data_IF_722020754579
#
_entry.id   IF_722020754579
#
_cell.length_a   1.000
_cell.length_b   1.000
_cell.length_c   1.000
_cell.angle_alpha   90.00
_cell.angle_beta   90.00
_cell.angle_gamma   90.00
#
_symmetry.space_group_name_H-M   'P 1'
#
loop_
_entity.id
_entity.type
_entity.pdbx_description
1 polymer ?
#
# COMPACT_ATOMS: atom_id res chain seq x y z
N UNK A 1 39.51 52.86 -28.83
CA UNK A 1 39.26 51.63 -29.00
C UNK A 1 37.78 50.90 -29.49
N UNK A 2 38.05 50.41 -30.86
CA UNK A 2 37.06 50.35 -31.56
C UNK A 2 36.08 48.66 -31.33
N UNK A 3 35.13 48.49 -31.83
CA UNK A 3 34.81 47.31 -32.15
C UNK A 3 35.49 46.71 -33.53
N UNK A 4 35.32 45.10 -34.03
CA UNK A 4 33.67 44.56 -33.56
C UNK A 4 34.15 43.28 -33.54
N UNK A 5 33.51 42.63 -33.64
CA UNK A 5 32.77 40.94 -34.15
C UNK A 5 33.12 40.32 -34.88
N UNK A 6 32.81 38.62 -34.98
CA UNK A 6 32.91 37.87 -35.67
C UNK A 6 32.05 36.88 -35.19
N UNK A 7 30.80 36.29 -35.55
CA UNK A 7 29.45 35.99 -36.89
C UNK A 7 30.59 35.93 -37.96
N UNK A 8 30.17 34.42 -38.60
CA UNK A 8 30.45 33.72 -39.63
C UNK A 8 29.37 32.61 -39.80
N UNK A 9 29.14 31.62 -40.15
CA UNK A 9 28.10 32.04 -41.30
C UNK A 9 27.30 30.99 -41.58
N UNK A 10 26.19 31.18 -41.77
CA UNK A 10 24.95 30.05 -42.22
C UNK A 10 25.41 30.06 -43.98
N UNK A 11 25.89 28.80 -44.37
CA UNK A 11 24.61 28.56 -45.77
C UNK A 11 24.58 27.16 -45.91
N UNK A 12 23.59 26.48 -46.92
CA UNK A 12 22.66 25.31 -47.43
C UNK A 12 23.11 24.43 -48.43
N UNK A 13 23.36 23.67 -48.65
CA UNK A 13 23.13 23.09 -50.51
C UNK A 13 22.56 21.78 -50.48
N UNK A 14 21.32 21.30 -51.06
CA UNK A 14 21.20 20.03 -50.72
C UNK A 14 19.47 20.01 -51.56
N UNK A 15 19.00 20.53 -52.63
CA UNK A 15 17.47 20.45 -53.39
C UNK A 15 17.28 19.26 -54.19
N UNK A 16 16.81 17.87 -53.61
CA UNK A 16 16.40 16.96 -55.00
C UNK A 16 14.99 16.83 -54.89
N UNK A 17 14.72 17.43 -55.80
CA UNK A 17 12.93 17.41 -55.82
C UNK A 17 13.27 15.74 -56.73
N UNK A 18 11.90 14.88 -57.11
CA UNK A 18 10.64 14.61 -57.90
C UNK A 18 10.51 13.39 -57.56
N UNK A 19 9.53 12.81 -57.76
CA UNK A 19 8.68 12.08 -57.63
C UNK A 19 7.31 11.20 -57.09
N UNK A 20 5.88 11.52 -58.28
CA UNK A 20 4.79 11.37 -57.56
C UNK A 20 4.64 10.11 -57.14
N UNK A 21 3.57 9.79 -56.41
CA UNK A 21 2.82 8.77 -56.07
C UNK A 21 2.15 7.71 -57.15
N UNK A 22 1.80 6.24 -56.44
CA UNK A 22 0.77 6.12 -56.23
C UNK A 22 0.52 5.61 -54.90
N UNK A 23 -0.76 5.60 -53.86
CA UNK A 23 -1.35 5.23 -52.99
C UNK A 23 -1.43 3.97 -53.38
N UNK A 24 -1.42 2.70 -52.42
CA UNK A 24 -2.09 1.56 -52.00
C UNK A 24 -1.26 0.52 -51.07
N UNK A 25 -1.65 -0.78 -49.72
CA UNK A 25 -3.51 -0.67 -49.44
C UNK A 25 -3.08 -0.38 -47.98
N UNK A 26 -4.32 -0.10 -47.13
CA UNK A 26 -4.86 -0.33 -46.12
C UNK A 26 -3.94 -1.61 -45.53
N UNK A 27 -3.21 -1.61 -44.61
CA UNK A 27 -3.55 -3.02 -43.52
C UNK A 27 -3.23 -2.32 -42.13
N UNK A 28 -4.61 -1.50 -41.24
CA UNK A 28 -4.70 -1.27 -40.24
C UNK A 28 -3.71 -3.17 -39.17
N UNK A 29 -2.44 -2.90 -38.69
CA UNK A 29 -1.96 -3.61 -38.11
C UNK A 29 -2.50 -3.46 -36.84
N UNK A 30 -3.69 -4.03 -36.19
CA UNK A 30 -4.46 -4.59 -35.10
C UNK A 30 -3.09 -4.41 -33.87
N UNK A 31 -3.28 -2.98 -33.65
CA UNK A 31 -2.35 -2.96 -32.29
C UNK A 31 -3.52 -2.78 -30.96
N UNK A 32 -3.85 -4.51 -31.38
CA UNK A 32 -4.73 -5.43 -29.78
C UNK A 32 -3.44 -5.17 -28.94
N UNK A 33 -3.66 -4.53 -27.60
CA UNK A 33 -2.97 -4.26 -26.46
C UNK A 33 -3.28 -5.79 -25.98
N UNK A 34 -2.11 -6.85 -25.86
CA UNK A 34 -1.90 -8.02 -25.85
C UNK A 34 -3.52 -8.03 -24.34
N UNK A 35 -3.60 -9.07 -24.67
CA UNK A 35 -5.01 -9.19 -23.41
C UNK A 35 -4.11 -9.65 -21.96
N UNK A 36 -3.62 -8.50 -20.91
CA UNK A 36 -3.11 -8.88 -19.77
C UNK A 36 -4.44 -9.47 -19.59
N UNK A 37 -4.20 -10.74 -18.88
CA UNK A 37 -4.83 -11.54 -18.49
C UNK A 37 -5.30 -10.69 -17.14
N UNK A 38 -6.94 -10.58 -17.36
CA UNK A 38 -7.52 -9.26 -16.82
C UNK A 38 -7.83 -9.99 -15.12
N UNK A 39 -7.69 -11.01 -15.16
CA UNK A 39 -7.58 -11.93 -13.19
C UNK A 39 -6.31 -11.42 -12.60
N UNK A 40 -4.86 -10.86 -13.45
CA UNK A 40 -3.51 -10.65 -12.43
C UNK A 40 -3.41 -9.34 -12.57
N UNK A 41 -4.30 -8.59 -12.46
CA UNK A 41 -4.35 -7.06 -12.17
C UNK A 41 -5.34 -6.90 -11.09
N UNK A 42 -6.15 -7.59 -10.08
CA UNK A 42 -6.57 -7.32 -9.12
C UNK A 42 -5.77 -8.21 -7.80
N UNK A 43 -5.50 -7.64 -7.32
CA UNK A 43 -4.99 -8.08 -5.50
C UNK A 43 -6.38 -7.80 -4.28
N UNK A 44 -6.62 -9.29 -3.73
CA UNK A 44 -7.69 -9.00 -3.46
C UNK A 44 -7.12 -8.85 -1.41
N UNK A 45 -7.00 -8.11 -0.78
CA UNK A 45 -6.26 -8.36 0.59
C UNK A 45 -7.51 -8.73 1.94
N UNK A 46 -6.91 -8.97 2.90
CA UNK A 46 -7.70 -9.14 4.12
C UNK A 46 -7.92 -8.14 5.24
N UNK A 47 -8.37 -7.17 5.44
CA UNK A 47 -8.41 -5.79 6.13
C UNK A 47 -8.98 -5.85 7.61
N UNK A 48 -8.21 -5.25 8.67
CA UNK A 48 -9.44 -4.74 9.55
C UNK A 48 -9.03 -3.66 10.00
N UNK A 49 -9.45 -3.85 11.67
CA UNK A 49 -9.26 -2.35 12.55
C UNK A 49 -8.51 -3.05 13.63
N UNK A 50 -7.37 -2.46 14.07
CA UNK A 50 -7.27 -3.25 15.35
C UNK A 50 -7.64 -2.57 16.55
N UNK A 51 -8.85 -3.28 16.94
CA UNK A 51 -9.69 -3.43 18.48
C UNK A 51 -9.56 -4.82 18.65
N UNK A 52 -9.60 -4.21 20.32
CA UNK A 52 -9.72 -4.86 21.36
C UNK A 52 -11.47 -5.69 21.18
N UNK A 53 -12.62 -5.42 20.20
CA UNK A 53 -13.51 -5.65 20.46
C UNK A 53 -13.87 -6.67 19.43
N UNK A 54 -13.49 -6.03 18.19
CA UNK A 54 -13.89 -6.97 16.95
C UNK A 54 -12.34 -7.12 16.11
N UNK A 55 -12.65 -8.39 15.80
CA UNK A 55 -10.83 -8.57 14.90
C UNK A 55 -11.24 -9.51 13.38
N UNK A 56 -12.65 -9.32 12.97
CA UNK A 56 -13.03 -9.80 11.28
C UNK A 56 -12.30 -9.05 10.57
N UNK A 57 -11.87 -10.03 9.48
CA UNK A 57 -11.47 -9.51 8.33
C UNK A 57 -12.47 -9.15 7.72
N UNK A 58 -12.64 -8.36 6.49
CA UNK A 58 -13.08 -7.67 5.21
C UNK A 58 -12.08 -7.83 4.14
N UNK A 59 -12.73 -8.59 2.87
CA UNK A 59 -11.74 -8.70 1.75
C UNK A 59 -12.11 -7.61 1.04
N UNK A 60 -10.88 -6.67 0.75
CA UNK A 60 -10.87 -5.81 -0.35
C UNK A 60 -10.10 -5.75 -1.11
N UNK A 61 -10.98 -5.46 -2.86
CA UNK A 61 -10.49 -5.53 -4.18
C UNK A 61 -9.35 -4.17 -4.43
N UNK A 62 -7.99 -4.32 -4.66
CA UNK A 62 -7.40 -3.15 -5.42
C UNK A 62 -6.86 -3.59 -6.88
N UNK A 63 -6.71 -2.64 -7.71
CA UNK A 63 -6.12 -2.41 -8.70
C UNK A 63 -4.46 -2.54 -8.48
N UNK A 64 -3.51 -3.68 -9.00
CA UNK A 64 -2.26 -4.00 -9.21
C UNK A 64 -1.51 -3.09 -9.58
N UNK A 65 -1.95 -1.95 -10.48
CA UNK A 65 -1.32 -1.05 -11.23
C UNK A 65 -1.02 0.00 -10.55
N UNK A 66 -2.39 0.83 -9.91
CA UNK A 66 -2.40 1.35 -8.91
C UNK A 66 -2.29 1.56 -7.36
N UNK A 67 -1.75 0.41 -7.29
CA UNK A 67 -1.08 -0.14 -5.85
C UNK A 67 0.07 1.76 -5.37
N UNK A 68 -0.60 1.77 -4.55
CA UNK A 68 0.32 2.91 -3.82
C UNK A 68 -0.53 3.16 -2.13
N UNK A 69 0.47 3.54 -1.39
CA UNK A 69 -0.24 3.65 0.15
C UNK A 69 -1.26 4.22 0.75
N UNK A 70 -1.44 5.72 -0.62
CA UNK A 70 -2.41 6.37 -0.65
C UNK A 70 -3.94 5.82 -0.89
N UNK A 71 -4.13 4.84 -1.98
CA UNK A 71 -4.87 3.95 -2.81
C UNK A 71 -5.36 3.28 -1.91
N UNK A 72 -4.48 2.54 -1.23
CA UNK A 72 -4.99 1.22 0.14
C UNK A 72 -5.18 1.93 1.21
N UNK A 73 -4.97 3.06 1.57
CA UNK A 73 -5.40 3.83 2.67
C UNK A 73 -7.05 3.93 2.47
N UNK A 74 -7.22 4.62 1.17
CA UNK A 74 -8.53 5.06 1.54
C UNK A 74 -9.39 3.82 0.84
N UNK A 75 -9.15 3.06 0.50
CA UNK A 75 -9.95 2.23 -0.20
C UNK A 75 -10.33 1.41 1.22
N UNK A 76 -9.54 0.87 1.74
CA UNK A 76 -9.81 0.44 3.26
C UNK A 76 -10.52 1.02 4.22
N UNK A 77 -10.21 2.46 4.36
CA UNK A 77 -11.00 3.15 4.80
C UNK A 77 -12.24 3.62 4.29
N UNK A 78 -12.51 3.54 2.79
CA UNK A 78 -14.17 3.56 2.91
C UNK A 78 -14.50 2.36 3.11
N UNK A 79 -13.99 0.88 2.86
CA UNK A 79 -14.83 -0.17 3.27
C UNK A 79 -15.24 -0.65 4.71
N UNK A 80 -14.59 -0.31 5.55
CA UNK A 80 -14.35 0.07 6.74
C UNK A 80 -15.22 1.11 7.97
N UNK A 81 -15.88 2.20 6.82
CA UNK A 81 -16.30 3.15 7.56
C UNK A 81 -15.10 4.15 8.16
N UNK A 82 -14.51 4.28 8.24
CA UNK A 82 -12.94 5.09 8.71
C UNK A 82 -12.59 6.43 8.07
N UNK A 83 -12.33 7.13 8.55
CA UNK A 83 -11.76 8.43 7.66
C UNK A 83 -9.60 8.00 8.05
N UNK A 84 -9.79 8.58 6.97
CA UNK A 84 -7.92 8.07 7.05
C UNK A 84 -7.22 8.84 7.83
N UNK A 85 -7.93 9.93 8.15
CA UNK A 85 -7.36 10.94 9.61
C UNK A 85 -6.99 10.38 10.84
N UNK A 86 -8.12 9.36 10.91
CA UNK A 86 -7.88 8.26 12.18
C UNK A 86 -6.85 7.76 12.48
N UNK A 87 -6.65 7.04 10.75
CA UNK A 87 -5.54 5.79 10.99
C UNK A 87 -4.08 6.50 11.18
N UNK A 88 -3.15 5.48 12.36
CA UNK A 88 -1.93 6.05 12.77
C UNK A 88 -1.16 5.62 11.85
N UNK A 89 -0.97 4.30 11.19
CA UNK A 89 -0.18 2.89 10.70
C UNK A 89 -1.06 1.94 10.22
N UNK A 90 -0.54 1.81 9.13
CA UNK A 90 -0.76 0.08 8.64
C UNK A 90 -0.03 -1.10 8.26
N UNK A 91 -0.26 -1.79 9.31
CA UNK A 91 0.25 -3.20 9.23
C UNK A 91 0.15 -4.25 8.58
N UNK A 92 1.19 -4.79 7.93
CA UNK A 92 0.68 -6.06 7.81
C UNK A 92 1.16 -7.48 8.34
N UNK A 93 0.06 -8.46 8.83
CA UNK A 93 0.23 -9.22 10.26
C UNK A 93 1.32 -10.41 9.76
N UNK A 94 2.05 -11.01 10.86
CA UNK A 94 1.64 -10.47 12.13
C UNK A 94 1.89 -9.38 12.45
N UNK A 95 3.32 -8.50 12.17
CA UNK A 95 3.86 -7.37 12.17
C UNK A 95 4.81 -6.73 11.66
N UNK A 96 4.42 -6.53 10.51
CA UNK A 96 4.96 -5.75 9.45
C UNK A 96 4.77 -4.47 9.11
N UNK A 97 5.57 -3.16 9.87
CA UNK A 97 4.82 -1.82 8.93
C UNK A 97 4.93 -1.77 7.75
N UNK A 98 4.21 -1.23 6.92
CA UNK A 98 3.87 -0.72 5.19
C UNK A 98 4.46 0.56 5.45
N UNK A 99 5.33 1.14 5.13
CA UNK A 99 5.96 3.06 4.95
C UNK A 99 5.51 3.11 3.91
N UNK A 100 6.14 2.75 2.73
CA UNK A 100 5.90 3.28 1.06
C UNK A 100 5.70 2.45 0.25
N UNK A 101 4.88 2.68 -0.91
CA UNK A 101 4.24 2.24 -2.07
C UNK A 101 4.58 1.10 -2.61
N UNK A 102 6.34 0.70 -2.50
CA UNK A 102 7.03 -0.39 -2.41
C UNK A 102 6.67 -1.73 -1.39
N UNK A 103 6.44 -1.37 -0.16
CA UNK A 103 6.23 -2.14 0.49
C UNK A 103 5.13 -2.63 0.32
N UNK A 104 3.92 -1.97 -0.25
CA UNK A 104 2.57 -2.64 -0.89
C UNK A 104 2.37 -3.06 -1.92
N UNK A 105 3.67 -2.93 -2.83
CA UNK A 105 3.57 -3.23 -4.00
C UNK A 105 4.38 -4.80 -3.76
N UNK A 106 4.75 -4.87 -2.57
CA UNK A 106 5.17 -6.53 -2.18
C UNK A 106 4.10 -7.42 -1.52
N UNK A 107 2.76 -6.93 -1.39
CA UNK A 107 1.31 -7.87 -1.33
C UNK A 107 1.17 -8.46 -2.00
N UNK A 108 0.74 -9.82 -1.81
CA UNK A 108 -0.17 -10.36 -2.05
C UNK A 108 -1.58 -10.82 -1.71
N UNK A 109 -1.94 -11.75 -2.35
CA UNK A 109 -3.80 -12.00 -2.10
C UNK A 109 -3.82 -12.32 -1.11
N UNK A 110 -5.04 -12.37 -0.32
CA UNK A 110 -5.67 -12.67 0.76
C UNK A 110 -4.51 -12.49 2.10
N UNK A 111 -3.35 -11.36 2.30
CA UNK A 111 -2.65 -10.97 3.00
C UNK A 111 -3.25 -10.33 3.85
N UNK A 112 -3.04 -10.55 5.20
CA UNK A 112 -3.84 -9.76 6.08
C UNK A 112 -2.74 -8.18 6.30
N UNK A 113 -3.90 -7.61 6.65
CA UNK A 113 -3.65 -6.31 7.50
C UNK A 113 -4.22 -5.43 8.14
N UNK A 114 -4.16 -4.82 9.13
CA UNK A 114 -4.46 -4.16 9.98
C UNK A 114 -3.70 -2.19 10.02
N UNK A 115 -5.20 -2.12 10.22
CA UNK A 115 -5.14 -0.19 10.44
C UNK A 115 -5.15 -0.19 12.10
N UNK A 116 -4.32 0.87 12.24
CA UNK A 116 -4.36 1.32 13.72
C UNK A 116 -4.78 2.32 14.05
N UNK A 117 -5.68 2.90 14.20
CA UNK A 117 -6.34 3.93 14.85
C UNK A 117 -5.80 5.31 15.91
N UNK A 118 -5.45 6.13 15.75
CA UNK A 118 -4.92 6.93 16.74
C UNK A 118 -5.57 7.02 17.95
N UNK A 119 -4.89 6.69 18.90
CA UNK A 119 -5.62 6.82 20.35
C UNK A 119 -6.23 8.09 20.52
N UNK A 120 -7.71 7.97 20.42
CA UNK A 120 -8.30 9.50 20.73
C UNK A 120 -8.75 9.45 22.23
N UNK A 121 -7.77 9.61 22.97
CA UNK A 121 -7.99 9.24 24.81
C UNK A 121 -9.06 9.17 25.18
N UNK A 122 -10.11 7.87 23.99
CA UNK A 122 -11.46 7.04 24.81
C UNK A 122 -11.63 5.83 24.46
N UNK A 123 -10.33 5.15 24.06
CA UNK A 123 -11.00 3.19 24.72
C UNK A 123 -9.41 3.13 25.57
N UNK A 124 -10.15 3.66 26.81
CA UNK A 124 -10.16 2.94 28.15
C UNK A 124 -8.78 1.57 28.30
N UNK A 125 -7.95 0.84 28.55
CA UNK A 125 -7.86 -0.06 29.22
C UNK A 125 -8.74 -1.05 29.44
N UNK A 126 -8.34 -2.03 28.73
CA UNK A 126 -8.42 -3.93 28.67
C UNK A 126 -7.62 -4.64 28.16
N UNK A 127 -6.06 -4.07 28.39
CA UNK A 127 -5.55 -4.96 28.82
C UNK A 127 -5.72 -5.76 30.32
N UNK A 128 -6.31 -7.19 29.82
CA UNK A 128 -6.87 -7.71 30.88
C UNK A 128 -5.26 -8.42 31.95
N UNK A 129 -4.54 -7.65 32.64
CA UNK A 129 -3.72 -7.80 33.90
C UNK A 129 -4.21 -8.84 34.07
N UNK A 130 -3.86 -10.25 34.30
CA UNK A 130 -3.97 -11.18 34.91
C UNK A 130 -3.55 -10.29 36.60
N UNK A 131 -4.64 -9.91 36.98
CA UNK A 131 -3.98 -8.99 38.88
C UNK A 131 -3.12 -10.58 39.25
N UNK A 132 -1.86 -10.33 39.02
CA UNK A 132 -0.67 -11.04 39.81
C UNK A 132 -1.02 -10.49 41.28
N UNK A 133 -2.25 -10.24 41.73
CA UNK A 133 -2.52 -10.85 43.22
C UNK A 133 -2.07 -11.66 43.87
N UNK A 134 -0.55 -11.73 43.85
CA UNK A 134 -0.05 -12.91 44.64
C UNK A 134 -0.23 -12.97 45.93
N UNK A 135 -1.27 -14.02 45.79
CA UNK A 135 -1.79 -14.97 47.06
C UNK A 135 -0.27 -15.16 47.69
N UNK A 136 -0.26 -15.04 48.68
CA UNK A 136 1.34 -15.91 49.09
C UNK A 136 0.89 -17.33 49.09
N UNK A 137 1.03 -17.95 48.43
CA UNK A 137 1.19 -19.38 48.26
C UNK A 137 1.91 -19.94 49.52
N UNK A 138 1.86 -18.71 50.78
CA UNK A 138 2.42 -19.58 52.26
C UNK A 138 1.83 -19.94 52.76
N UNK A 139 1.16 -21.95 52.88
CA UNK A 139 0.44 -22.57 53.69
C UNK A 139 1.75 -22.25 54.95
N UNK A 140 0.87 -21.48 56.07
CA UNK A 140 1.48 -21.43 57.53
C UNK A 140 1.31 -22.84 58.26
N UNK A 141 0.36 -23.87 57.99
CA UNK A 141 0.27 -24.94 58.11
C UNK A 141 1.66 -26.04 58.03
N UNK A 142 2.11 -25.93 57.31
CA UNK A 142 3.31 -26.97 56.47
C UNK A 142 4.45 -26.47 57.67
N UNK A 143 4.86 -25.30 58.34
CA UNK A 143 6.02 -24.62 59.21
C UNK A 143 6.13 -25.53 60.46
N UNK A 144 5.41 -26.41 60.51
CA UNK A 144 5.63 -27.57 61.89
C UNK A 144 5.64 -28.49 61.94
N UNK A 145 6.47 -29.18 61.15
CA UNK A 145 7.30 -30.65 61.11
C UNK A 145 8.75 -30.24 62.00
N UNK A 146 8.87 -30.11 63.10
CA UNK A 146 9.89 -30.57 63.97
C UNK A 146 10.31 -31.97 64.34
N UNK A 147 11.57 -32.31 63.83
CA UNK A 147 12.46 -33.50 63.89
C UNK A 147 12.67 -33.70 65.49
#
# INVERSE_FOLDING_TARGET
MAEPQQDVSEKPAGEYKQGLDPQLPTDPGDGRPENTCVGDLELVLKVRIQSPRENDFIEVELNREELSYQNLLKTSCCELGIEPEQVKTIRKLPNTLLRKDKDILRLRDFQEIELILMKNGSSELEEYTPSLIEKPCYNSNAAKLTY
#
